data_IF_359809915167
#
_entry.id   IF_359809915167
#
_cell.length_a   1.000
_cell.length_b   1.000
_cell.length_c   1.000
_cell.angle_alpha   90.00
_cell.angle_beta   90.00
_cell.angle_gamma   90.00
#
_symmetry.space_group_name_H-M   'P 1'
#
loop_
_entity.id
_entity.type
_entity.pdbx_description
1 polymer ?
#
# COMPACT_ATOMS: atom_id res chain seq x y z
N UNK A 1 6.72 -40.70 -56.75
CA UNK A 1 6.56 -39.63 -56.83
C UNK A 1 5.81 -38.71 -55.35
N UNK A 2 6.49 -37.69 -54.90
CA UNK A 2 6.77 -37.47 -53.68
C UNK A 2 5.60 -36.79 -53.41
N UNK A 3 5.23 -36.83 -51.63
CA UNK A 3 4.32 -36.15 -50.69
C UNK A 3 5.31 -35.64 -49.90
N UNK A 4 5.72 -34.33 -49.83
CA UNK A 4 6.11 -33.28 -48.88
C UNK A 4 5.27 -32.84 -47.26
N UNK A 5 5.99 -33.31 -46.31
CA UNK A 5 5.83 -32.98 -44.87
C UNK A 5 4.99 -31.64 -44.55
N UNK A 6 4.00 -31.31 -43.82
CA UNK A 6 3.79 -30.17 -43.64
C UNK A 6 3.23 -30.23 -41.55
N UNK A 7 4.37 -30.24 -40.90
CA UNK A 7 4.14 -30.14 -39.00
C UNK A 7 4.15 -28.57 -39.33
N UNK A 8 3.07 -28.23 -39.23
CA UNK A 8 2.82 -26.68 -38.60
C UNK A 8 3.19 -26.60 -36.83
N UNK A 9 4.26 -25.76 -36.77
CA UNK A 9 4.50 -25.42 -35.47
C UNK A 9 4.18 -24.44 -35.28
N UNK A 10 3.15 -24.28 -34.39
CA UNK A 10 3.01 -23.64 -33.47
C UNK A 10 3.53 -22.54 -32.39
N UNK A 11 4.37 -21.93 -32.73
CA UNK A 11 5.26 -21.24 -31.44
C UNK A 11 4.06 -20.33 -31.11
N UNK A 12 3.67 -20.94 -29.52
CA UNK A 12 2.59 -19.95 -28.51
C UNK A 12 4.37 -19.22 -28.02
N UNK A 13 3.88 -17.61 -28.63
CA UNK A 13 4.57 -16.63 -27.54
C UNK A 13 3.97 -16.80 -26.31
N UNK A 14 4.14 -16.78 -24.88
CA UNK A 14 4.16 -16.36 -23.98
C UNK A 14 4.15 -15.31 -23.31
N UNK A 15 3.76 -14.06 -23.81
CA UNK A 15 4.50 -12.86 -22.88
C UNK A 15 3.86 -12.92 -21.80
N UNK A 16 4.88 -13.49 -20.96
CA UNK A 16 4.87 -12.72 -19.33
C UNK A 16 4.54 -11.22 -19.34
N UNK A 17 3.32 -11.11 -19.15
CA UNK A 17 3.25 -9.18 -18.77
C UNK A 17 3.70 -9.11 -17.14
N UNK A 18 4.70 -8.47 -17.08
CA UNK A 18 5.02 -7.80 -15.72
C UNK A 18 4.00 -7.02 -15.05
N UNK A 19 3.40 -7.37 -14.06
CA UNK A 19 2.26 -6.68 -13.99
C UNK A 19 3.23 -5.45 -12.62
N UNK A 20 4.09 -4.67 -13.69
CA UNK A 20 4.39 -3.24 -12.70
C UNK A 20 2.82 -2.65 -12.36
N UNK A 21 3.27 -1.49 -11.77
CA UNK A 21 2.40 -0.85 -11.35
C UNK A 21 1.84 -0.15 -12.48
N UNK A 22 0.33 0.43 -13.01
CA UNK A 22 -0.15 1.14 -13.84
C UNK A 22 0.29 2.87 -14.06
N UNK A 23 0.93 3.25 -13.56
CA UNK A 23 1.76 4.66 -12.81
C UNK A 23 2.58 4.66 -11.65
N UNK A 24 3.83 5.36 -11.62
CA UNK A 24 4.68 6.08 -10.53
C UNK A 24 4.67 7.97 -10.46
N UNK A 25 3.60 8.04 -11.28
CA UNK A 25 3.47 9.68 -11.30
C UNK A 25 2.51 10.14 -9.93
N UNK A 26 3.70 11.37 -9.30
CA UNK A 26 3.30 11.59 -7.86
C UNK A 26 2.07 12.45 -8.13
N UNK A 27 1.02 12.96 -8.93
CA UNK A 27 -0.04 12.98 -9.04
C UNK A 27 -1.00 12.58 -9.04
N UNK A 28 -1.00 11.39 -9.75
CA UNK A 28 -1.55 9.90 -9.38
C UNK A 28 -1.57 9.12 -7.95
N UNK A 29 -0.61 9.13 -7.92
CA UNK A 29 -0.28 8.22 -6.69
C UNK A 29 -0.63 8.85 -5.49
N UNK A 30 -0.68 10.26 -5.47
CA UNK A 30 -0.68 11.20 -4.11
C UNK A 30 -2.66 10.98 -4.13
N UNK A 31 -2.98 10.36 -4.81
CA UNK A 31 -5.06 10.76 -5.18
C UNK A 31 -5.38 9.18 -4.84
N UNK A 32 -4.31 8.42 -4.85
CA UNK A 32 -4.93 6.99 -4.71
C UNK A 32 -6.02 6.56 -3.93
N UNK A 33 -5.59 7.00 -2.09
CA UNK A 33 -7.06 6.94 -1.38
C UNK A 33 -8.02 8.42 -1.24
N UNK A 34 -8.37 9.20 -1.95
CA UNK A 34 -9.10 10.41 -2.41
C UNK A 34 -10.62 9.76 -1.47
N UNK A 35 -10.98 8.41 -2.15
CA UNK A 35 -12.19 7.83 -1.54
C UNK A 35 -12.08 7.18 -0.56
N UNK A 36 -11.27 6.91 0.18
CA UNK A 36 -11.27 6.74 2.04
C UNK A 36 -10.90 7.94 2.72
N UNK A 37 -11.48 9.54 1.76
CA UNK A 37 -10.87 10.30 2.35
C UNK A 37 -9.96 10.66 2.94
N UNK A 38 -8.61 9.78 2.53
CA UNK A 38 -7.43 10.07 3.12
C UNK A 38 -6.58 11.46 2.09
N UNK A 39 -7.03 12.74 1.88
CA UNK A 39 -6.96 13.23 0.51
C UNK A 39 -5.45 14.30 0.91
N UNK A 40 -4.41 13.91 -0.12
CA UNK A 40 -3.08 14.20 0.49
C UNK A 40 -3.23 15.99 0.28
N UNK A 41 -1.98 16.59 0.34
CA UNK A 41 -1.88 18.30 -0.08
C UNK A 41 -0.87 18.50 -0.96
N UNK A 42 -0.89 17.89 -1.76
CA UNK A 42 0.18 17.50 -2.93
C UNK A 42 1.58 17.13 -2.58
N UNK A 43 2.03 16.67 -3.67
CA UNK A 43 3.41 15.87 -3.43
C UNK A 43 4.63 17.34 -3.65
N UNK A 44 5.74 17.52 -2.92
CA UNK A 44 6.51 18.20 -3.02
C UNK A 44 8.03 18.08 -2.04
N UNK A 45 8.73 18.37 -2.01
CA UNK A 45 10.59 18.51 -1.35
C UNK A 45 10.14 19.25 -0.24
N UNK A 46 10.45 17.89 0.87
CA UNK A 46 10.47 18.41 2.01
C UNK A 46 12.06 18.95 2.80
N UNK A 47 13.10 18.82 1.63
CA UNK A 47 14.27 18.89 2.12
C UNK A 47 15.06 17.63 2.33
N UNK A 48 14.57 16.74 2.79
CA UNK A 48 14.81 15.05 2.88
C UNK A 48 14.40 14.04 1.81
N UNK A 49 13.26 14.54 0.71
CA UNK A 49 13.03 13.77 -0.13
C UNK A 49 11.84 14.26 -1.26
N UNK A 50 10.90 13.58 -1.94
CA UNK A 50 9.72 13.96 -2.18
C UNK A 50 8.69 13.46 -1.62
N UNK A 51 7.76 13.78 -0.92
CA UNK A 51 6.35 13.51 -0.34
C UNK A 51 5.30 14.11 -0.16
N UNK A 52 3.84 13.36 -0.25
CA UNK A 52 3.10 13.53 -0.24
C UNK A 52 2.14 13.22 1.05
N UNK A 53 1.39 13.94 1.54
CA UNK A 53 0.78 12.83 2.76
C UNK A 53 -0.39 13.66 3.05
N UNK A 54 -1.44 13.08 3.65
CA UNK A 54 -2.93 13.15 4.54
C UNK A 54 -3.03 13.80 5.29
N UNK A 55 -3.63 14.47 6.00
CA UNK A 55 -3.99 15.09 7.36
C UNK A 55 -4.52 13.84 8.32
N UNK A 56 -4.75 13.55 9.78
CA UNK A 56 -5.35 12.39 9.95
C UNK A 56 -6.54 12.04 9.51
N UNK A 57 -7.38 10.85 9.20
CA UNK A 57 -8.69 10.61 9.30
C UNK A 57 -8.82 10.03 11.05
N UNK A 58 -9.78 10.60 12.13
CA UNK A 58 -9.99 10.10 13.03
C UNK A 58 -10.87 9.34 13.00
N UNK A 59 -10.86 7.46 13.25
CA UNK A 59 -11.79 6.94 13.42
C UNK A 59 -12.69 6.71 14.68
N UNK A 60 -12.31 7.26 15.58
CA UNK A 60 -13.18 7.41 16.82
C UNK A 60 -13.52 9.35 17.12
N UNK A 61 -14.75 9.88 17.66
CA UNK A 61 -15.11 10.53 18.35
C UNK A 61 -15.09 11.09 19.60
N UNK A 62 -14.34 9.89 20.07
CA UNK A 62 -14.57 9.39 21.93
C UNK A 62 -13.33 9.22 22.30
N UNK A 63 -12.41 10.61 22.73
CA UNK A 63 -11.48 10.22 23.65
C UNK A 63 -10.63 11.14 23.85
N UNK A 64 -9.62 11.20 24.91
CA UNK A 64 -8.38 12.06 24.51
C UNK A 64 -7.53 12.43 23.40
N UNK A 65 -7.29 11.29 22.43
CA UNK A 65 -6.97 11.01 21.65
C UNK A 65 -7.63 9.81 20.86
N UNK A 66 -8.25 10.27 19.54
CA UNK A 66 -9.03 9.06 18.78
C UNK A 66 -7.80 8.02 17.63
N UNK A 67 -8.22 6.85 17.48
CA UNK A 67 -7.21 5.88 16.84
C UNK A 67 -7.50 7.00 15.27
N UNK A 68 -6.33 6.68 14.64
CA UNK A 68 -6.29 7.66 13.22
C UNK A 68 -5.43 6.92 12.38
N UNK A 69 -5.55 7.67 10.90
CA UNK A 69 -5.03 6.76 9.47
C UNK A 69 -4.76 7.83 8.87
N UNK A 70 -3.58 7.83 8.70
CA UNK A 70 -2.79 8.87 7.37
C UNK A 70 -1.93 8.09 6.05
N UNK A 71 -2.73 8.91 5.13
CA UNK A 71 -1.70 7.98 3.62
C UNK A 71 -0.55 8.96 3.59
N UNK A 72 0.61 8.37 2.93
CA UNK A 72 1.76 8.88 2.57
C UNK A 72 2.63 9.03 1.29
N UNK A 73 2.85 9.28 0.47
CA UNK A 73 3.68 8.65 -0.86
C UNK A 73 5.32 9.76 -0.51
N UNK A 74 5.96 8.70 -1.06
CA UNK A 74 7.41 8.92 -0.59
C UNK A 74 8.32 8.63 -2.21
N UNK A 75 9.32 9.75 -1.89
CA UNK A 75 10.15 9.19 -3.74
C UNK A 75 10.62 9.74 -4.05
N UNK A 76 11.39 10.65 -4.96
CA UNK A 76 12.08 11.50 -5.99
C UNK A 76 10.67 12.82 -6.77
N UNK A 77 11.62 13.75 -7.12
CA UNK A 77 10.54 14.65 -7.78
C UNK A 77 9.79 14.11 -8.93
N UNK A 78 10.07 13.25 -9.44
CA UNK A 78 9.50 12.76 -10.84
C UNK A 78 8.50 11.60 -10.49
N UNK A 79 8.91 10.55 -9.40
CA UNK A 79 8.41 9.40 -9.02
C UNK A 79 8.21 9.30 -7.40
N UNK A 80 7.32 8.48 -7.22
CA UNK A 80 6.86 7.91 -6.07
C UNK A 80 7.24 6.35 -5.88
N UNK A 81 7.86 6.11 -5.30
CA UNK A 81 9.00 4.50 -4.94
C UNK A 81 7.99 3.80 -3.42
N UNK A 82 7.28 4.57 -2.71
CA UNK A 82 6.88 3.88 -1.26
C UNK A 82 5.76 4.90 -1.07
N UNK A 83 4.19 3.83 -1.08
CA UNK A 83 3.22 4.11 -0.46
C UNK A 83 3.06 3.46 0.87
N UNK A 84 2.45 4.13 1.83
CA UNK A 84 2.17 3.75 3.15
C UNK A 84 0.68 4.52 3.31
N UNK A 85 0.37 3.63 4.42
CA UNK A 85 -1.02 4.00 5.27
C UNK A 85 -0.44 3.33 6.61
N UNK A 86 -0.31 4.70 7.64
CA UNK A 86 -0.46 4.15 8.94
C UNK A 86 -1.24 4.77 9.63
N UNK A 87 -1.49 3.28 10.06
CA UNK A 87 -2.66 4.15 11.20
C UNK A 87 -2.32 3.84 12.84
N UNK A 88 -2.78 4.95 13.33
CA UNK A 88 -2.38 4.73 14.73
C UNK A 88 -3.32 4.27 15.92
N UNK A 89 -3.24 3.22 16.56
CA UNK A 89 -3.82 3.39 17.40
C UNK A 89 -3.67 3.46 18.84
N UNK A 90 -4.15 4.67 19.16
CA UNK A 90 -4.48 5.63 20.76
C UNK A 90 -5.48 4.85 21.75
N UNK A 91 -6.48 3.93 20.73
CA UNK A 91 -7.36 3.44 22.26
C UNK A 91 -7.47 2.10 21.83
N UNK A 92 -7.29 1.12 23.01
CA UNK A 92 -7.15 -0.24 22.25
C UNK A 92 -8.54 -0.78 22.49
N UNK A 93 -9.75 -0.31 23.48
CA UNK A 93 -11.17 -0.41 23.31
C UNK A 93 -11.60 -0.57 21.43
N UNK A 94 -11.29 0.54 20.96
CA UNK A 94 -11.60 0.00 19.68
C UNK A 94 -10.95 -0.45 18.33
N UNK A 95 -9.76 -1.24 18.72
CA UNK A 95 -8.49 -1.61 18.12
C UNK A 95 -9.16 -2.47 16.68
N UNK A 96 -10.00 -3.61 16.97
CA UNK A 96 -10.80 -3.96 15.74
C UNK A 96 -11.45 -2.90 14.63
N UNK A 97 -12.13 -2.08 15.01
CA UNK A 97 -12.27 -1.12 14.56
C UNK A 97 -11.36 -0.38 13.35
N UNK A 98 -10.46 -0.11 14.06
CA UNK A 98 -9.38 0.58 13.47
C UNK A 98 -8.36 -0.17 12.50
N UNK A 99 -8.50 -1.52 12.91
CA UNK A 99 -7.84 -2.66 12.39
C UNK A 99 -8.62 -2.90 10.54
N UNK A 100 -10.06 -2.70 10.88
CA UNK A 100 -11.09 -3.37 9.70
C UNK A 100 -10.94 -1.63 8.72
N UNK A 101 -10.43 -0.12 9.41
CA UNK A 101 -10.03 0.60 8.51
C UNK A 101 -9.11 0.89 8.05
N UNK A 102 -7.64 0.09 8.52
CA UNK A 102 -6.45 -0.30 7.93
C UNK A 102 -6.53 -1.29 6.57
N UNK A 103 -7.22 -2.27 6.97
CA UNK A 103 -7.57 -3.61 6.15
C UNK A 103 -8.39 -2.57 5.22
N UNK A 104 -9.37 -2.29 4.75
CA UNK A 104 -10.47 -1.24 4.27
C UNK A 104 -9.39 -0.06 2.97
N UNK A 105 -8.32 0.30 3.76
CA UNK A 105 -7.37 1.53 3.06
C UNK A 105 -6.58 0.77 2.23
N UNK A 106 -5.98 0.02 3.00
CA UNK A 106 -4.74 -1.37 2.11
C UNK A 106 -5.18 -2.08 1.34
N UNK A 107 -6.12 -2.61 1.00
CA UNK A 107 -7.36 -2.85 -0.46
C UNK A 107 -7.21 -2.31 -1.41
N UNK A 108 -7.77 -0.79 -1.22
CA UNK A 108 -7.69 -0.11 -2.37
C UNK A 108 -6.20 0.81 -2.47
N UNK A 109 -5.44 0.51 -1.43
CA UNK A 109 -3.78 0.99 -1.95
C UNK A 109 -3.12 0.44 -2.61
N UNK A 110 -3.63 -1.27 -2.46
CA UNK A 110 -3.03 -2.31 -2.95
C UNK A 110 -3.28 -2.40 -4.56
N UNK A 111 -5.30 -2.12 -4.49
CA UNK A 111 -5.76 -2.45 -6.25
C UNK A 111 -5.26 -1.35 -6.94
N UNK A 112 -4.64 0.48 -6.47
CA UNK A 112 -4.79 1.14 -7.06
C UNK A 112 -3.22 0.68 -7.80
N UNK A 113 -2.37 0.59 -6.55
CA UNK A 113 -1.13 0.09 -6.84
C UNK A 113 -0.47 -0.52 -7.81
N UNK A 114 -0.91 -1.89 -7.75
CA UNK A 114 -0.54 -2.80 -8.27
C UNK A 114 -1.58 -3.71 -8.79
N UNK A 115 -2.46 -3.20 -8.86
CA UNK A 115 -3.66 -3.90 -9.94
C UNK A 115 -4.33 -4.82 -9.25
N UNK A 116 -3.94 -4.99 -8.40
CA UNK A 116 -4.05 -7.11 -7.47
C UNK A 116 -4.73 -6.55 -5.85
N UNK A 117 -5.46 -7.29 -5.48
CA UNK A 117 -6.45 -7.73 -4.76
C UNK A 117 -5.34 -7.51 -3.17
N UNK A 118 -6.08 -7.11 -2.18
CA UNK A 118 -4.87 -7.46 -0.91
C UNK A 118 -4.75 -8.88 -0.77
N UNK A 119 -3.77 -9.56 -0.58
CA UNK A 119 -3.58 -11.14 0.01
C UNK A 119 -4.24 -11.53 1.38
N UNK A 120 -4.70 -11.94 1.79
CA UNK A 120 -5.10 -12.80 2.39
C UNK A 120 -4.44 -12.68 3.81
N UNK A 121 -3.14 -13.35 3.38
CA UNK A 121 -1.97 -12.62 4.82
C UNK A 121 -1.29 -11.97 4.89
N UNK A 122 -1.62 -10.88 4.39
CA UNK A 122 -1.87 -9.51 4.71
C UNK A 122 -2.30 -8.94 5.89
N UNK A 123 -3.79 -9.26 5.35
CA UNK A 123 -5.18 -9.18 6.20
C UNK A 123 -5.22 -9.61 7.82
N UNK A 124 -4.61 -10.46 7.74
CA UNK A 124 -3.84 -11.38 9.10
C UNK A 124 -3.22 -11.20 9.31
N UNK A 125 -1.88 -10.19 8.83
CA UNK A 125 -0.84 -9.88 9.67
C UNK A 125 -1.09 -8.81 10.68
N UNK A 126 -1.90 -7.88 10.05
CA UNK A 126 -2.46 -6.28 9.95
C UNK A 126 -3.45 -6.53 11.56
N UNK A 127 -4.55 -7.46 11.32
CA UNK A 127 -5.58 -8.00 12.76
C UNK A 127 -4.80 -8.69 13.44
N UNK A 128 -3.84 -9.57 13.31
CA UNK A 128 -2.91 -10.06 14.68
C UNK A 128 -1.90 -8.88 14.71
N UNK A 129 -1.64 -8.10 14.72
CA UNK A 129 -0.31 -6.90 15.11
C UNK A 129 0.85 -7.95 14.62
N UNK A 130 1.03 -8.02 13.44
CA UNK A 130 2.29 -9.20 13.08
C UNK A 130 3.39 -8.33 12.01
N UNK A 131 4.34 -8.21 12.76
CA UNK A 131 5.18 -7.74 11.07
C UNK A 131 5.82 -8.38 10.38
N UNK A 132 5.99 -8.65 9.36
CA UNK A 132 5.74 -9.18 8.54
C UNK A 132 6.27 -8.66 7.00
N UNK A 133 6.91 -9.16 5.71
CA UNK A 133 7.35 -8.61 4.16
C UNK A 133 7.16 -9.52 3.70
N UNK A 134 6.66 -9.10 2.54
CA UNK A 134 6.29 -10.63 1.08
C UNK A 134 6.63 -9.14 -0.29
N UNK A 135 7.81 -10.42 -0.82
CA UNK A 135 8.41 -9.62 -1.73
C UNK A 135 7.22 -10.35 -2.98
N UNK A 136 6.59 -9.63 -3.64
CA UNK A 136 5.95 -10.09 -5.09
C UNK A 136 6.76 -9.46 -6.15
N UNK A 137 6.20 -9.93 -7.55
CA UNK A 137 6.71 -9.66 -8.80
C UNK A 137 6.69 -8.06 -8.97
N UNK A 138 8.01 -7.18 -8.83
CA UNK A 138 8.47 -5.81 -9.36
C UNK A 138 8.02 -5.41 -8.06
N UNK A 139 7.48 -5.98 -6.51
CA UNK A 139 7.18 -4.76 -5.69
C UNK A 139 7.23 -5.57 -3.77
N UNK A 140 7.34 -5.33 -3.08
CA UNK A 140 7.02 -5.33 -1.54
C UNK A 140 6.15 -5.14 -0.98
N UNK A 141 5.58 -5.37 -0.40
CA UNK A 141 4.54 -5.28 0.58
C UNK A 141 5.38 -6.03 2.37
N UNK A 142 4.88 -4.73 3.05
CA UNK A 142 5.15 -4.69 4.35
C UNK A 142 4.01 -4.44 5.45
N UNK A 143 3.61 -4.91 6.30
CA UNK A 143 2.97 -4.87 7.57
C UNK A 143 4.36 -4.41 8.83
N UNK A 144 4.39 -3.35 9.34
CA UNK A 144 5.54 -2.97 10.09
C UNK A 144 4.52 -2.89 11.22
N UNK A 145 4.07 -3.66 12.51
CA UNK A 145 3.75 -3.11 13.74
C UNK A 145 4.57 -2.58 14.54
N UNK A 146 4.35 -1.66 15.68
CA UNK A 146 5.30 -0.76 16.58
C UNK A 146 4.44 -0.21 18.05
N UNK A 147 4.91 -1.10 19.22
CA UNK A 147 4.56 -0.53 20.38
C UNK A 147 4.86 0.37 20.89
N UNK A 148 4.31 1.37 21.43
CA UNK A 148 5.21 2.30 21.60
C UNK A 148 5.56 2.29 23.18
N UNK A 149 6.70 2.95 23.67
CA UNK A 149 7.46 3.29 24.98
C UNK A 149 6.06 2.92 26.06
N UNK A 150 5.08 4.16 25.78
CA UNK A 150 4.19 4.28 27.01
C UNK A 150 3.47 3.04 27.31
N UNK A 151 3.33 1.76 26.73
CA UNK A 151 1.97 1.07 26.26
C UNK A 151 0.55 1.35 26.23
N UNK A 152 0.88 2.37 25.45
CA UNK A 152 -0.63 2.90 25.56
C UNK A 152 -1.05 3.19 24.63
N UNK A 153 0.00 2.61 23.19
CA UNK A 153 -0.82 2.11 21.81
C UNK A 153 0.65 1.99 21.07
N UNK A 154 -0.12 1.73 19.74
CA UNK A 154 0.62 1.19 19.13
C UNK A 154 0.38 1.68 17.39
N UNK A 155 1.25 1.53 16.80
CA UNK A 155 1.27 2.25 14.90
C UNK A 155 1.11 0.83 14.30
N UNK A 156 0.33 0.73 13.21
CA UNK A 156 1.01 -0.21 12.30
C UNK A 156 1.10 0.64 11.07
N UNK A 157 2.03 0.30 10.36
CA UNK A 157 2.16 0.71 9.07
C UNK A 157 1.98 -0.48 7.58
N UNK A 158 1.24 -0.17 7.21
CA UNK A 158 0.92 -0.87 5.71
C UNK A 158 2.03 -0.44 4.38
N UNK A 159 2.81 -0.91 3.86
CA UNK A 159 3.30 -0.18 2.98
C UNK A 159 3.66 -1.02 1.62
N UNK A 160 3.81 -0.53 0.72
CA UNK A 160 4.24 -1.03 -0.84
C UNK A 160 5.33 -0.30 -1.57
N UNK A 161 6.50 -0.52 -1.26
CA UNK A 161 7.79 -0.62 -2.14
C UNK A 161 7.35 -1.03 -3.26
N UNK A 162 7.71 0.11 -3.96
CA UNK A 162 8.11 -0.31 -5.90
C UNK A 162 9.17 -0.41 -6.41
N UNK A 163 9.78 -1.80 -6.97
CA UNK A 163 10.80 -2.01 -7.43
C UNK A 163 11.19 -1.11 -8.36
N UNK A 164 12.32 -0.59 -8.54
CA UNK A 164 12.79 0.53 -9.68
C UNK A 164 12.82 -0.60 -10.63
N UNK A 165 11.75 -0.03 -12.04
CA UNK A 165 11.67 -0.30 -13.22
C UNK A 165 13.38 -0.25 -13.87
#
# INVERSE_FOLDING_TARGET
MRFLHSIAVCLAFSTTLFAGLDTDAPNVVAAYLDEQNLVTRGYKDDGLGYIASSPYRELSSKGVMANNLAYYCEGTSTKVSLVKVVLNVNSPKDESNAHTELIAAARLLAKKATGKDLPALVQDAITKKQSKTWTQEGYNIAVLTKVWPTGKGYEIKFSITIGTR
#
